data_IF_300236138877
#
_entry.id   IF_300236138877
#
_cell.length_a   1.000
_cell.length_b   1.000
_cell.length_c   1.000
_cell.angle_alpha   90.00
_cell.angle_beta   90.00
_cell.angle_gamma   90.00
#
_symmetry.space_group_name_H-M   'P 1'
#
loop_
_entity.id
_entity.type
_entity.pdbx_description
1 polymer ?
#
# COMPACT_ATOMS: atom_id res chain seq x y z
N UNK A 1 -17.41 -30.38 -10.51
CA UNK A 1 -16.93 -29.05 -9.52
C UNK A 1 -15.33 -28.57 -10.37
N UNK A 2 -15.35 -27.62 -10.95
CA UNK A 2 -13.98 -27.48 -11.37
C UNK A 2 -13.05 -26.64 -10.48
N UNK A 3 -12.24 -26.80 -10.05
CA UNK A 3 -11.32 -26.31 -9.16
C UNK A 3 -11.19 -25.07 -10.29
N UNK A 4 -11.07 -24.27 -9.81
CA UNK A 4 -10.12 -22.47 -10.54
C UNK A 4 -9.16 -23.16 -10.51
N UNK A 5 -8.16 -22.77 -11.46
CA UNK A 5 -6.11 -22.35 -11.00
C UNK A 5 -6.04 -21.70 -10.12
N UNK A 6 -5.26 -22.04 -9.22
CA UNK A 6 -4.41 -20.90 -8.17
C UNK A 6 -3.85 -19.64 -8.86
N UNK A 7 -4.00 -18.40 -8.36
CA UNK A 7 -3.17 -17.46 -8.87
C UNK A 7 -1.82 -17.70 -8.71
N UNK A 8 -1.08 -17.35 -9.98
CA UNK A 8 0.18 -17.95 -10.44
C UNK A 8 1.05 -16.23 -9.73
N UNK A 9 1.23 -17.06 -8.76
CA UNK A 9 2.87 -16.32 -7.82
C UNK A 9 3.56 -16.33 -9.46
N UNK A 10 4.60 -15.07 -9.97
CA UNK A 10 5.16 -14.94 -10.84
C UNK A 10 6.44 -15.45 -10.33
N UNK A 11 6.86 -16.32 -10.65
CA UNK A 11 8.28 -16.71 -9.93
C UNK A 11 9.93 -15.67 -10.72
N UNK A 12 10.76 -15.03 -10.30
CA UNK A 12 11.58 -14.75 -11.26
C UNK A 12 11.38 -13.16 -11.73
N UNK A 13 11.09 -12.46 -10.60
CA UNK A 13 11.79 -10.95 -11.02
C UNK A 13 13.20 -10.74 -10.13
N UNK A 14 14.12 -10.54 -10.93
CA UNK A 14 15.13 -10.41 -10.52
C UNK A 14 15.41 -8.93 -10.36
N UNK A 15 15.92 -8.64 -8.91
CA UNK A 15 16.41 -7.23 -8.56
C UNK A 15 16.60 -6.48 -9.27
N UNK A 16 16.34 -5.07 -9.07
CA UNK A 16 16.33 -4.29 -10.09
C UNK A 16 17.59 -3.59 -9.58
N UNK A 17 18.58 -3.63 -10.91
CA UNK A 17 19.98 -2.78 -10.12
C UNK A 17 19.76 -2.03 -9.95
N UNK A 18 20.85 -1.41 -8.76
CA UNK A 18 20.63 -0.01 -7.85
C UNK A 18 22.05 0.22 -8.40
N UNK A 19 22.22 1.49 -9.13
CA UNK A 19 23.45 1.82 -9.60
C UNK A 19 24.29 3.03 -8.66
N UNK A 20 23.56 4.18 -7.59
CA UNK A 20 24.46 4.75 -6.86
C UNK A 20 24.49 4.25 -5.38
N UNK A 21 25.24 4.75 -4.65
CA UNK A 21 25.30 4.47 -2.79
C UNK A 21 24.64 5.88 -1.97
N UNK A 22 23.06 6.38 -2.82
CA UNK A 22 22.20 7.06 -1.62
C UNK A 22 21.78 6.89 -0.65
N UNK A 23 21.42 7.39 0.41
CA UNK A 23 20.52 6.78 1.66
C UNK A 23 19.35 6.38 1.12
N UNK A 24 18.69 6.91 0.02
CA UNK A 24 17.61 6.08 -1.02
C UNK A 24 17.67 4.89 -1.36
N UNK A 25 18.86 4.85 -2.03
CA UNK A 25 19.69 3.37 -2.58
C UNK A 25 19.96 2.07 -1.59
N UNK A 26 20.50 2.98 -0.51
CA UNK A 26 20.68 1.53 0.75
C UNK A 26 19.36 0.85 1.55
N UNK A 27 18.39 2.01 1.86
CA UNK A 27 16.72 1.73 2.18
C UNK A 27 16.50 0.95 1.28
N UNK A 28 16.49 1.00 -0.07
CA UNK A 28 15.95 0.31 -1.35
C UNK A 28 16.68 -1.75 -1.35
N UNK A 29 17.56 -1.39 -1.23
CA UNK A 29 18.60 -2.46 -0.87
C UNK A 29 17.82 -3.30 0.66
N UNK A 30 17.68 -2.67 1.52
CA UNK A 30 17.39 -3.43 3.01
C UNK A 30 16.19 -3.64 2.92
N UNK A 31 15.09 -2.54 2.18
CA UNK A 31 14.13 -3.05 2.16
C UNK A 31 13.08 -3.94 0.66
N UNK A 32 13.68 -4.60 0.10
CA UNK A 32 13.55 -5.31 -0.97
C UNK A 32 12.24 -5.55 -1.15
N UNK A 33 11.27 -6.16 -0.47
CA UNK A 33 10.15 -6.53 -0.44
C UNK A 33 8.99 -5.58 -0.47
N UNK A 34 8.99 -4.50 0.12
CA UNK A 34 8.41 -3.21 0.14
C UNK A 34 9.02 -2.46 -1.18
N UNK A 35 9.83 -2.35 -1.43
CA UNK A 35 10.39 -1.88 -3.01
C UNK A 35 9.97 -2.43 -4.26
N UNK A 36 9.88 -4.09 -4.16
CA UNK A 36 8.70 -4.91 -5.25
C UNK A 36 7.53 -4.43 -5.02
N UNK A 37 7.31 -4.32 -3.97
CA UNK A 37 5.55 -3.63 -4.22
C UNK A 37 5.19 -2.60 -4.78
N UNK A 38 5.63 -1.94 -4.17
CA UNK A 38 5.43 -0.40 -4.77
C UNK A 38 5.74 0.04 -6.36
N UNK A 39 7.30 -0.79 -6.99
CA UNK A 39 7.40 -1.72 -8.03
C UNK A 39 6.33 -2.29 -9.15
N UNK A 40 5.66 -3.12 -8.54
CA UNK A 40 4.72 -3.44 -9.19
C UNK A 40 3.03 -2.79 -9.14
N UNK A 41 2.88 -2.05 -7.91
CA UNK A 41 2.01 -1.32 -8.21
C UNK A 41 1.77 -0.17 -9.32
N UNK A 42 3.01 0.54 -9.54
CA UNK A 42 3.40 1.41 -10.51
C UNK A 42 2.82 1.22 -11.40
N UNK A 43 3.78 -0.07 -11.99
CA UNK A 43 3.43 -0.89 -13.31
C UNK A 43 2.06 -1.27 -13.39
N UNK A 44 1.68 -1.67 -12.80
CA UNK A 44 0.06 -2.07 -12.60
C UNK A 44 -0.93 -1.15 -13.24
N UNK A 45 -0.70 0.30 -12.47
CA UNK A 45 -0.79 1.74 -13.07
C UNK A 45 -0.52 2.18 -14.24
N UNK A 46 0.64 1.93 -14.72
CA UNK A 46 0.92 2.00 -15.81
C UNK A 46 0.26 1.18 -16.88
N UNK A 47 -0.64 0.07 -16.78
CA UNK A 47 -0.17 -0.46 -17.55
C UNK A 47 -2.27 -0.98 -18.23
N UNK A 48 -2.84 -0.30 -16.97
CA UNK A 48 -4.11 -0.11 -16.88
C UNK A 48 -5.14 -1.37 -15.96
N UNK A 49 -3.95 -2.63 -15.37
CA UNK A 49 -4.05 -3.38 -14.23
C UNK A 49 -5.12 -3.20 -13.28
N UNK A 50 -4.51 -2.19 -12.56
CA UNK A 50 -4.71 -0.95 -11.60
C UNK A 50 -5.30 0.12 -11.65
N UNK A 51 -6.65 0.63 -10.99
CA UNK A 51 -6.68 1.58 -11.08
C UNK A 51 -6.79 1.91 -9.85
N UNK A 52 -6.35 3.90 -9.57
CA UNK A 52 -6.63 4.38 -8.45
C UNK A 52 -8.17 4.69 -8.02
N UNK A 53 -8.37 4.15 -6.75
CA UNK A 53 -9.58 4.08 -6.49
C UNK A 53 -9.89 5.80 -5.33
N UNK A 54 -10.50 6.33 -4.79
CA UNK A 54 -10.94 7.64 -3.76
C UNK A 54 -10.51 6.91 -2.62
N UNK A 55 -10.72 7.47 -2.05
CA UNK A 55 -9.73 7.62 -0.61
C UNK A 55 -11.38 6.79 0.22
N UNK A 56 -11.07 5.64 1.08
CA UNK A 56 -12.06 4.69 0.90
C UNK A 56 -12.84 5.51 2.76
N UNK A 57 -11.89 6.68 3.46
CA UNK A 57 -12.38 7.45 4.28
C UNK A 57 -13.31 8.78 4.05
N UNK A 58 -12.74 9.33 2.91
CA UNK A 58 -13.06 11.03 2.40
C UNK A 58 -13.19 11.10 0.87
N UNK A 59 -13.43 10.16 0.44
CA UNK A 59 -13.54 9.99 -1.06
C UNK A 59 -12.67 11.11 -2.34
N UNK A 60 -11.85 11.68 -1.78
CA UNK A 60 -10.88 12.49 -2.70
C UNK A 60 -10.29 11.63 -2.90
N UNK A 61 -9.88 12.06 -4.09
CA UNK A 61 -8.73 11.58 -5.22
C UNK A 61 -7.49 11.50 -5.25
N UNK A 62 -6.56 12.57 -4.58
CA UNK A 62 -6.02 12.74 -3.98
C UNK A 62 -5.08 11.62 -3.31
N UNK A 63 -4.81 10.31 -3.71
CA UNK A 63 -4.31 8.92 -3.23
C UNK A 63 -3.25 8.42 -3.43
N UNK A 64 -2.65 7.92 -2.09
CA UNK A 64 -1.70 6.91 -1.87
C UNK A 64 -2.28 5.15 -1.85
N UNK A 65 -1.07 4.40 -2.40
CA UNK A 65 -1.67 3.02 -2.41
C UNK A 65 -1.07 2.36 -0.86
N UNK A 66 -1.80 2.10 0.05
CA UNK A 66 -1.26 1.83 1.33
C UNK A 66 -1.14 0.62 1.03
N UNK A 67 -0.41 -0.47 1.95
CA UNK A 67 -0.01 -1.67 1.40
C UNK A 67 0.10 -2.45 3.08
N UNK A 68 -0.93 -3.29 3.40
CA UNK A 68 -1.37 -3.87 4.49
C UNK A 68 -0.42 -5.21 4.61
N UNK A 69 -0.11 -5.46 3.74
CA UNK A 69 0.75 -6.80 3.13
C UNK A 69 1.24 -6.80 2.11
N UNK A 70 2.96 -6.60 2.40
CA UNK A 70 3.87 -6.58 1.46
C UNK A 70 4.64 -7.64 0.04
N UNK A 71 3.68 -8.47 0.59
CA UNK A 71 3.57 -10.12 -0.15
C UNK A 71 2.62 -10.27 -1.26
N UNK A 72 1.69 -9.54 -1.08
CA UNK A 72 0.39 -8.97 -1.99
C UNK A 72 0.24 -7.86 -2.45
N UNK A 73 1.32 -7.54 -3.72
CA UNK A 73 1.65 -6.35 -3.88
C UNK A 73 0.34 -5.43 -4.79
N UNK A 74 -0.13 -6.15 -5.06
CA UNK A 74 -1.55 -5.23 -5.68
C UNK A 74 -2.98 -5.27 -5.15
N UNK A 75 -3.06 -5.68 -4.08
CA UNK A 75 -3.91 -5.80 -2.89
C UNK A 75 -3.70 -4.37 -1.96
N UNK A 76 -4.03 -3.53 -2.11
CA UNK A 76 -3.46 -2.32 -2.20
C UNK A 76 -4.60 -1.46 -1.37
N UNK A 77 -5.23 -0.82 -0.45
CA UNK A 77 -5.87 0.20 -0.03
C UNK A 77 -5.63 1.65 -0.65
N UNK A 78 -6.51 2.36 -0.79
CA UNK A 78 -6.38 3.69 -1.56
C UNK A 78 -6.79 4.79 -0.70
N UNK A 79 -5.53 5.75 0.10
CA UNK A 79 -5.91 6.69 0.80
C UNK A 79 -5.43 7.85 1.10
N UNK A 80 -5.71 8.96 1.24
CA UNK A 80 -5.61 10.56 1.01
C UNK A 80 -4.16 9.80 2.16
N UNK A 81 -3.28 11.02 1.97
CA UNK A 81 -2.03 11.62 2.54
C UNK A 81 -2.26 10.96 4.49
N UNK A 82 -3.43 12.00 4.97
CA UNK A 82 -3.67 12.71 6.07
C UNK A 82 -4.44 11.02 6.58
N UNK A 83 -4.88 10.16 5.90
CA UNK A 83 -5.62 8.89 6.39
C UNK A 83 -4.74 8.02 6.34
N UNK A 84 -3.53 7.58 5.62
CA UNK A 84 -2.55 6.95 5.63
C UNK A 84 -1.41 7.14 6.74
N UNK A 85 -1.05 8.32 6.94
CA UNK A 85 -0.82 8.43 8.08
C UNK A 85 -1.26 8.13 9.32
N UNK A 86 -2.25 8.70 9.78
CA UNK A 86 -3.43 7.90 10.99
C UNK A 86 -3.35 6.41 10.60
N UNK A 87 -3.64 5.72 9.68
CA UNK A 87 -3.32 4.25 9.78
C UNK A 87 -2.11 3.82 10.12
N UNK A 88 -0.93 4.47 9.65
CA UNK A 88 0.67 3.79 10.22
C UNK A 88 0.41 4.35 11.98
N UNK A 89 -0.24 5.34 12.47
CA UNK A 89 -0.17 5.88 13.78
C UNK A 89 -0.84 4.95 14.59
N UNK A 90 -2.49 5.24 14.51
CA UNK A 90 -3.36 3.93 15.27
C UNK A 90 -3.44 2.67 15.05
N UNK A 91 -3.20 2.15 13.65
CA UNK A 91 -3.22 1.02 13.35
C UNK A 91 -4.62 0.77 12.50
N UNK A 92 -5.30 -0.12 12.58
CA UNK A 92 -6.82 -0.64 11.61
C UNK A 92 -7.92 0.49 12.54
N UNK A 93 -7.45 0.44 13.89
CA UNK A 93 -8.19 1.37 14.93
C UNK A 93 -7.97 2.85 14.24
N UNK A 94 -8.47 3.45 12.78
CA UNK A 94 -8.16 4.56 12.44
C UNK A 94 -8.86 5.62 13.18
N UNK A 95 -9.82 5.37 13.95
CA UNK A 95 -10.81 6.52 14.87
C UNK A 95 -10.71 5.91 16.02
N UNK A 96 -9.80 5.74 17.51
CA UNK A 96 -10.32 5.68 18.65
C UNK A 96 -11.16 6.13 19.27
N UNK A 97 -11.79 5.66 19.57
CA UNK A 97 -13.44 6.00 20.07
C UNK A 97 -13.09 6.29 21.36
N UNK A 98 -12.35 7.71 21.77
CA UNK A 98 -11.88 8.45 22.76
C UNK A 98 -11.87 9.51 22.78
N UNK A 99 -12.67 10.78 22.73
CA UNK A 99 -12.69 12.12 22.18
C UNK A 99 -14.23 12.44 22.73
N UNK A 100 -15.39 11.74 22.71
CA UNK A 100 -16.73 12.25 23.03
C UNK A 100 -16.54 12.13 24.52
N UNK A 101 -16.53 13.39 25.15
CA UNK A 101 -16.59 14.29 26.69
C UNK A 101 -18.23 14.29 26.62
N UNK A 102 -18.76 13.45 27.18
CA UNK A 102 -20.26 13.66 27.97
C UNK A 102 -19.92 14.82 28.29
N UNK A 103 -20.33 15.95 28.17
CA UNK A 103 -21.28 16.88 28.84
C UNK A 103 -22.52 16.09 29.52
N UNK A 104 -22.26 15.92 30.60
CA UNK A 104 -23.39 15.73 31.52
C UNK A 104 -23.53 17.15 32.11
N UNK A 105 -25.64 17.57 32.35
CA UNK A 105 -25.75 18.42 32.82
C UNK A 105 -25.68 18.55 34.30
#
# INVERSE_FOLDING_TARGET
>A
MTRKPDAKTPPDQKPPVLKSDSRQTSWRRANLSKYRAHLAVQRALMSGQLQKQPCEVCEVRVVDAHHDRYDQPLDVRWLCRTHHVKLHFYGEDMFPIGGMSSKQD
#
